data_IF_466615557019
#
_entry.id   IF_466615557019
#
_cell.length_a   1.000
_cell.length_b   1.000
_cell.length_c   1.000
_cell.angle_alpha   90.00
_cell.angle_beta   90.00
_cell.angle_gamma   90.00
#
_symmetry.space_group_name_H-M   'P 1'
#
loop_
_entity.id
_entity.type
_entity.pdbx_description
1 polymer ?
#
# COMPACT_ATOMS: atom_id res chain seq x y z
N UNK A 1 14.50 -19.34 2.24
CA UNK A 1 14.93 -18.65 0.93
C UNK A 1 15.50 -17.62 1.31
N UNK A 2 17.07 -17.64 2.07
CA UNK A 2 17.66 -15.90 2.42
C UNK A 2 17.76 -15.27 1.09
N UNK A 3 17.49 -14.02 1.14
CA UNK A 3 17.89 -13.02 0.60
C UNK A 3 19.26 -12.75 0.30
N UNK A 4 19.93 -12.46 -1.09
CA UNK A 4 21.55 -12.34 -1.45
C UNK A 4 21.50 -11.25 -0.54
N UNK A 5 22.84 -10.53 -0.65
CA UNK A 5 22.93 -9.10 0.16
C UNK A 5 22.76 -8.45 -0.65
N UNK A 6 22.97 -8.19 -2.03
CA UNK A 6 22.46 -7.25 -3.21
C UNK A 6 21.56 -7.54 -3.34
N UNK A 7 20.42 -8.12 -3.07
CA UNK A 7 18.98 -8.24 -3.43
C UNK A 7 18.43 -7.40 -2.06
N UNK A 8 18.96 -7.15 -1.31
CA UNK A 8 18.64 -6.66 -0.20
C UNK A 8 19.00 -5.00 -0.31
N UNK A 9 19.93 -4.56 -0.68
CA UNK A 9 20.50 -3.62 -0.88
C UNK A 9 19.43 -2.80 -1.96
N UNK A 10 19.73 -3.93 -3.11
CA UNK A 10 18.49 -3.31 -3.83
C UNK A 10 17.06 -2.62 -3.69
N UNK A 11 16.44 -3.82 -2.50
CA UNK A 11 15.45 -3.91 -1.91
C UNK A 11 15.01 -2.09 -1.13
N UNK A 12 16.12 -1.81 -0.19
CA UNK A 12 16.35 -0.90 0.24
C UNK A 12 16.00 0.33 -0.27
N UNK A 13 16.74 0.37 -1.46
CA UNK A 13 17.07 1.43 -2.32
C UNK A 13 15.47 1.42 -3.06
N UNK A 14 15.04 0.46 -3.82
CA UNK A 14 13.86 0.46 -4.52
C UNK A 14 12.89 0.79 -3.27
N UNK A 15 12.72 0.72 -2.32
CA UNK A 15 11.70 1.20 -1.24
C UNK A 15 12.03 2.96 -0.96
N UNK A 16 13.12 2.82 -0.83
CA UNK A 16 13.41 4.37 -0.36
C UNK A 16 12.70 5.11 -1.59
N UNK A 17 13.18 4.88 -2.85
CA UNK A 17 12.37 5.72 -4.18
C UNK A 17 11.44 5.53 -4.00
N UNK A 18 10.75 4.60 -4.01
CA UNK A 18 8.88 4.78 -3.65
C UNK A 18 8.81 6.37 -2.95
N UNK A 19 9.16 5.73 -1.61
CA UNK A 19 8.93 6.54 -0.59
C UNK A 19 9.33 8.19 -1.15
N UNK A 20 10.01 8.90 -1.69
CA UNK A 20 10.60 9.66 -1.86
C UNK A 20 9.89 10.12 -3.18
N UNK A 21 9.74 9.07 -4.25
CA UNK A 21 8.56 9.80 -5.01
C UNK A 21 7.33 10.21 -4.44
N UNK A 22 6.82 9.63 -3.47
CA UNK A 22 5.73 9.38 -2.94
C UNK A 22 5.38 11.29 -2.20
N UNK A 23 6.26 11.22 -1.76
CA UNK A 23 7.02 12.88 -1.07
C UNK A 23 6.97 14.12 -2.19
N UNK A 24 8.38 13.86 -3.02
CA UNK A 24 8.34 15.28 -3.92
C UNK A 24 7.05 14.94 -4.78
N UNK A 25 6.90 13.83 -5.76
CA UNK A 25 5.62 14.23 -6.41
C UNK A 25 4.19 13.83 -5.74
N UNK A 26 3.90 14.97 -4.86
CA UNK A 26 2.93 15.15 -4.10
C UNK A 26 1.73 15.62 -4.84
N UNK A 27 1.43 16.14 -5.83
CA UNK A 27 0.35 16.00 -7.11
C UNK A 27 0.28 15.22 -7.74
N UNK A 28 0.92 14.38 -7.59
CA UNK A 28 1.09 12.87 -9.09
C UNK A 28 0.35 11.92 -7.94
N UNK A 29 0.65 11.53 -6.54
CA UNK A 29 0.25 10.40 -5.50
C UNK A 29 -0.27 10.88 -5.04
N UNK A 30 -1.47 12.17 -4.66
CA UNK A 30 -2.56 12.59 -4.33
C UNK A 30 -3.62 11.85 -5.20
N UNK A 31 -3.37 12.05 -6.36
CA UNK A 31 -4.03 11.05 -7.64
C UNK A 31 -4.38 10.09 -7.80
N UNK A 32 -3.05 9.69 -8.68
CA UNK A 32 -2.89 8.28 -9.41
C UNK A 32 -1.35 7.77 -9.30
N UNK A 33 -0.33 8.02 -8.59
CA UNK A 33 0.92 7.53 -8.37
C UNK A 33 1.03 6.23 -7.80
N UNK A 34 0.37 6.33 -7.04
CA UNK A 34 0.23 4.68 -6.11
C UNK A 34 -0.29 3.86 -7.02
N UNK A 35 -1.16 4.11 -8.32
CA UNK A 35 -1.48 3.01 -9.44
C UNK A 35 -0.23 2.54 -10.29
N UNK A 36 0.43 3.20 -10.25
CA UNK A 36 1.94 2.77 -10.75
C UNK A 36 2.82 2.15 -10.00
N UNK A 37 2.79 2.02 -9.02
CA UNK A 37 3.63 0.70 -7.91
C UNK A 37 2.73 -0.25 -7.42
N UNK A 38 1.86 -0.11 -6.21
CA UNK A 38 0.71 -1.04 -5.67
C UNK A 38 0.59 -2.38 -6.27
N UNK A 39 0.37 -2.32 -7.97
CA UNK A 39 0.27 -3.48 -8.40
C UNK A 39 1.65 -5.02 -8.39
N UNK A 40 2.35 -3.65 -8.44
CA UNK A 40 3.94 -4.91 -8.78
C UNK A 40 4.18 -4.93 -7.34
N UNK A 41 4.16 -4.00 -6.48
CA UNK A 41 4.22 -4.27 -4.98
C UNK A 41 3.22 -5.97 -4.29
N UNK A 42 2.36 -5.30 -4.42
CA UNK A 42 1.52 -6.70 -4.00
C UNK A 42 1.76 -7.91 -4.70
N UNK A 43 2.08 -8.16 -6.03
CA UNK A 43 2.36 -9.44 -6.93
C UNK A 43 3.52 -9.68 -5.96
N UNK A 44 4.54 -9.16 -5.86
CA UNK A 44 6.38 -9.46 -5.35
C UNK A 44 5.52 -9.55 -3.30
N UNK A 45 4.62 -9.11 -2.61
CA UNK A 45 4.22 -9.96 -1.56
C UNK A 45 3.17 -11.20 -1.90
N UNK A 46 2.84 -11.14 -2.73
CA UNK A 46 2.01 -12.75 -2.83
C UNK A 46 2.99 -13.84 -3.16
N UNK A 47 3.70 -13.62 -3.74
CA UNK A 47 4.64 -14.85 -4.80
C UNK A 47 5.64 -15.18 -3.49
N UNK A 48 6.34 -14.49 -2.55
CA UNK A 48 7.30 -14.29 -1.69
C UNK A 48 7.10 -14.44 -0.31
N UNK A 49 5.94 -14.88 0.45
CA UNK A 49 5.57 -14.96 1.71
C UNK A 49 6.87 -15.40 2.34
N UNK A 50 7.22 -16.48 1.86
CA UNK A 50 8.03 -17.42 2.90
C UNK A 50 9.63 -16.22 3.07
N UNK A 51 9.78 -15.80 2.53
CA UNK A 51 10.56 -14.05 2.45
C UNK A 51 10.37 -12.87 3.37
N UNK A 52 10.04 -13.53 4.97
CA UNK A 52 9.91 -12.22 5.82
C UNK A 52 10.15 -11.26 5.77
N UNK A 53 11.38 -10.91 5.81
CA UNK A 53 12.10 -9.57 5.48
C UNK A 53 11.30 -8.85 4.50
N UNK A 54 11.55 -9.22 3.00
CA UNK A 54 10.80 -8.62 1.81
C UNK A 54 9.24 -8.57 2.31
N UNK A 55 8.23 -9.19 2.82
CA UNK A 55 6.94 -9.12 3.32
C UNK A 55 6.89 -7.98 4.31
N UNK A 56 7.51 -7.74 5.63
CA UNK A 56 7.86 -6.72 6.19
C UNK A 56 8.24 -5.54 5.61
N UNK A 57 9.27 -5.21 4.90
CA UNK A 57 9.73 -4.19 3.98
C UNK A 57 8.18 -3.58 3.28
N UNK A 58 7.77 -4.23 2.79
CA UNK A 58 6.26 -4.03 1.75
C UNK A 58 5.52 -3.66 3.28
N UNK A 59 4.97 -3.78 3.80
CA UNK A 59 4.03 -3.86 4.75
C UNK A 59 4.94 -2.72 5.44
N UNK A 60 5.71 -2.29 6.15
CA UNK A 60 6.32 -1.19 6.16
C UNK A 60 6.02 0.30 5.37
N UNK A 61 6.77 -0.24 4.04
CA UNK A 61 6.51 0.85 2.90
C UNK A 61 5.13 1.04 2.96
N UNK A 62 4.32 0.56 2.80
CA UNK A 62 2.94 0.80 2.89
C UNK A 62 2.43 1.94 3.92
N UNK A 63 2.84 1.28 5.20
CA UNK A 63 2.73 2.00 6.39
C UNK A 63 2.95 3.65 6.04
N UNK A 64 3.95 3.89 6.10
CA UNK A 64 4.48 5.27 5.43
C UNK A 64 3.94 6.04 3.96
N UNK A 65 3.42 5.25 3.11
CA UNK A 65 2.49 5.70 2.08
C UNK A 65 1.68 6.29 2.51
N UNK A 66 0.81 5.28 3.72
CA UNK A 66 -0.12 5.78 4.45
C UNK A 66 -0.12 6.76 5.35
N UNK A 67 1.20 6.81 5.90
CA UNK A 67 1.46 8.32 6.67
C UNK A 67 1.36 9.32 6.08
N UNK A 68 1.66 9.27 4.85
CA UNK A 68 2.38 10.38 4.54
C UNK A 68 0.83 11.13 3.37
N UNK A 69 0.22 9.87 2.67
CA UNK A 69 -0.74 10.33 2.15
C UNK A 69 -2.50 9.92 2.36
N UNK A 70 -2.56 9.31 3.84
CA UNK A 70 -3.93 9.36 3.91
C UNK A 70 -4.73 8.14 3.51
N UNK A 71 -5.99 8.71 3.95
CA UNK A 71 -7.13 7.80 2.85
C UNK A 71 -6.93 7.91 1.38
N UNK A 72 -6.47 9.34 0.87
CA UNK A 72 -6.09 9.04 -0.80
C UNK A 72 -5.33 7.52 -0.73
N UNK A 73 -4.54 7.35 -0.39
CA UNK A 73 -3.47 6.59 -0.21
C UNK A 73 -4.35 5.01 -0.60
N UNK A 74 -4.83 4.74 0.54
CA UNK A 74 -6.14 3.30 0.34
C UNK A 74 -6.70 3.51 -0.61
N UNK A 75 -7.53 4.35 -0.66
CA UNK A 75 -8.47 4.48 -1.43
C UNK A 75 -7.63 4.06 -3.29
N UNK A 76 -6.76 4.86 -3.76
CA UNK A 76 -5.86 4.31 -5.05
C UNK A 76 -5.21 3.29 -4.62
N UNK A 77 -4.78 3.06 -3.99
CA UNK A 77 -3.96 1.20 -4.00
C UNK A 77 -5.53 0.38 -4.07
N UNK A 78 -6.91 -0.04 -3.03
CA UNK A 78 -7.88 -0.99 -3.45
C UNK A 78 -8.13 -0.35 -5.00
N UNK A 79 -8.03 0.71 -5.81
CA UNK A 79 -8.27 0.80 -7.39
C UNK A 79 -6.98 0.13 -8.03
N UNK A 80 -6.17 0.19 -7.82
CA UNK A 80 -4.66 -0.27 -8.56
C UNK A 80 -4.89 -1.58 -8.41
N UNK A 81 -5.20 -2.24 -7.63
CA UNK A 81 -5.23 -4.16 -7.61
C UNK A 81 -6.74 -4.85 -7.89
N UNK A 82 -7.24 -3.77 -7.81
CA UNK A 82 -8.58 -4.39 -8.10
C UNK A 82 -8.53 -5.04 -9.11
N UNK A 83 -7.97 -4.94 -10.77
CA UNK A 83 -8.06 -5.54 -11.83
C UNK A 83 -6.62 -6.96 -11.52
N UNK A 84 -5.98 -6.93 -10.44
CA UNK A 84 -4.78 -8.25 -10.39
C UNK A 84 -5.77 -9.13 -9.06
N UNK A 85 -6.17 -8.68 -8.22
CA UNK A 85 -7.26 -9.65 -7.57
C UNK A 85 -7.76 -10.68 -8.26
N UNK A 86 -7.48 -12.04 -7.87
CA UNK A 86 -8.30 -13.05 -8.22
C UNK A 86 -9.49 -13.39 -6.93
N UNK A 87 -10.69 -13.40 -7.17
CA UNK A 87 -11.97 -13.88 -6.49
C UNK A 87 -11.94 -14.84 -6.78
N UNK A 88 -11.79 -16.05 -7.64
CA UNK A 88 -12.24 -17.21 -7.29
C UNK A 88 -11.06 -18.21 -6.50
N UNK A 89 -12.27 -18.68 -5.70
CA UNK A 89 -11.84 -19.47 -4.15
C UNK A 89 -10.72 -21.29 -4.97
N UNK A 90 -10.80 -21.27 -6.19
CA UNK A 90 -10.31 -22.34 -6.85
C UNK A 90 -8.54 -21.79 -6.64
N UNK A 91 -7.98 -22.52 -4.91
CA UNK A 91 -6.30 -22.53 -5.02
C UNK A 91 -5.76 -23.27 -5.36
N UNK A 92 -5.91 -24.15 -6.32
CA UNK A 92 -5.37 -24.71 -7.58
C UNK A 92 -5.00 -24.37 -8.86
N UNK A 93 -6.42 -23.51 -9.14
CA UNK A 93 -5.57 -22.52 -10.19
C UNK A 93 -4.37 -21.33 -9.84
N UNK A 94 -3.71 -21.61 -10.50
CA UNK A 94 -2.35 -20.60 -10.49
C UNK A 94 -3.00 -20.34 -11.91
N UNK A 95 -2.96 -18.66 -11.73
CA UNK A 95 -2.90 -17.90 -12.28
C UNK A 95 -1.47 -16.56 -11.99
N UNK A 96 -0.18 -16.25 -12.52
CA UNK A 96 0.74 -15.67 -12.48
C UNK A 96 0.53 -14.17 -12.68
N UNK A 97 -0.77 -13.71 -13.39
CA UNK A 97 -1.05 -12.47 -13.34
C UNK A 97 -1.84 -11.75 -12.50
N UNK A 98 -2.48 -13.01 -11.77
CA UNK A 98 -3.68 -12.26 -10.76
C UNK A 98 -2.78 -12.41 -9.34
N UNK A 99 -3.07 -12.04 -7.98
CA UNK A 99 -3.01 -12.46 -6.93
C UNK A 99 -4.28 -12.65 -6.12
N UNK A 100 -4.16 -13.95 -5.18
CA UNK A 100 -5.29 -14.38 -4.34
C UNK A 100 -5.75 -13.15 -3.18
N UNK A 101 -6.87 -13.05 -2.88
CA UNK A 101 -7.41 -11.65 -2.49
C UNK A 101 -6.77 -12.06 -0.82
N UNK A 102 -6.42 -13.27 -0.20
CA UNK A 102 -6.06 -13.44 1.04
C UNK A 102 -4.29 -12.37 1.31
N UNK A 103 -3.77 -12.54 0.37
CA UNK A 103 -2.36 -11.43 0.42
C UNK A 103 -2.65 -10.26 0.13
N UNK A 104 -3.63 -9.39 0.03
CA UNK A 104 -3.99 -8.09 -0.01
C UNK A 104 -4.70 -7.89 1.33
N UNK A 105 -5.58 -8.71 1.75
CA UNK A 105 -5.92 -8.93 3.02
C UNK A 105 -5.40 -8.62 4.02
N UNK A 106 -4.17 -9.56 4.40
CA UNK A 106 -3.24 -9.38 5.13
C UNK A 106 -2.00 -8.18 4.75
N UNK A 107 -1.66 -7.96 3.79
CA UNK A 107 -1.25 -6.54 3.88
C UNK A 107 -2.14 -5.56 4.49
N UNK A 108 -3.31 -5.42 4.07
CA UNK A 108 -4.01 -4.23 4.92
C UNK A 108 -3.99 -4.49 6.48
N UNK A 109 -4.51 -5.85 6.86
CA UNK A 109 -4.46 -5.93 8.20
C UNK A 109 -3.24 -5.75 8.88
N UNK A 110 -1.50 -6.27 8.04
CA UNK A 110 -0.31 -5.54 8.36
C UNK A 110 -0.27 -3.86 8.88
N UNK A 111 -1.22 -3.11 8.31
CA UNK A 111 -1.31 -1.69 8.13
C UNK A 111 -1.82 -1.18 9.38
N UNK A 112 -2.74 -2.24 9.86
CA UNK A 112 -3.86 -1.91 11.51
C UNK A 112 -2.93 -1.37 12.66
N UNK A 113 -2.06 -1.78 12.28
CA UNK A 113 -0.65 -1.60 13.38
C UNK A 113 0.21 -0.47 13.01
N UNK A 114 -0.26 0.40 13.01
CA UNK A 114 0.54 1.98 12.84
C UNK A 114 1.44 2.40 13.52
N UNK A 115 0.94 1.96 14.94
CA UNK A 115 2.46 2.09 16.33
C UNK A 115 3.30 1.50 16.22
N UNK A 116 3.26 0.07 15.35
CA UNK A 116 4.27 -0.51 14.63
C UNK A 116 5.48 -0.37 13.55
N UNK A 117 6.53 0.83 13.48
CA UNK A 117 6.55 1.03 12.45
C UNK A 117 8.40 0.71 12.65
N UNK A 118 8.49 -0.30 13.07
CA UNK A 118 9.69 -1.37 12.90
C UNK A 118 10.50 -1.01 11.29
N UNK A 119 11.72 0.03 10.93
CA UNK A 119 12.09 -0.22 9.82
C UNK A 119 12.96 -1.00 9.40
N UNK A 120 12.99 -2.11 8.77
CA UNK A 120 13.32 -3.62 8.58
C UNK A 120 14.99 -3.70 7.91
N UNK A 121 14.87 -2.32 7.59
CA UNK A 121 16.43 -2.22 6.57
C UNK A 121 16.59 -0.60 6.12
N UNK A 122 16.54 0.23 7.87
CA UNK A 122 16.95 1.09 7.71
C UNK A 122 16.25 2.24 6.18
N UNK A 123 15.50 1.98 5.67
CA UNK A 123 14.58 2.37 4.30
C UNK A 123 14.63 4.08 4.58
N UNK A 124 14.12 4.82 5.54
CA UNK A 124 14.15 5.96 5.79
C UNK A 124 15.51 7.17 5.98
N UNK A 125 16.24 6.02 6.36
CA UNK A 125 18.10 6.85 6.62
C UNK A 125 18.60 6.89 4.77
N UNK A 126 17.84 6.39 4.06
CA UNK A 126 17.67 6.68 2.42
C UNK A 126 17.09 8.06 2.01
N UNK A 127 16.08 8.71 2.67
CA UNK A 127 15.03 9.32 2.18
C UNK A 127 15.20 10.53 2.99
N UNK A 128 15.44 11.62 2.03
CA UNK A 128 16.11 12.72 2.37
C UNK A 128 15.20 13.93 3.16
N UNK A 129 13.96 13.44 4.16
CA UNK A 129 12.89 14.23 4.46
C UNK A 129 13.36 14.37 6.33
N UNK A 130 12.44 15.06 6.75
CA UNK A 130 12.78 15.06 8.08
C UNK A 130 11.55 13.98 8.59
N UNK A 131 12.25 13.26 9.45
CA UNK A 131 11.71 11.74 10.44
C UNK A 131 11.08 12.60 12.07
N UNK A 132 9.95 11.95 12.31
CA UNK A 132 9.14 10.87 11.63
C UNK A 132 8.08 11.65 10.30
N UNK A 133 8.36 10.87 9.43
CA UNK A 133 7.39 11.31 8.14
C UNK A 133 5.89 11.68 8.34
N UNK A 134 5.41 12.32 7.87
CA UNK A 134 4.00 13.20 8.69
C UNK A 134 3.22 13.71 7.35
N UNK A 135 2.06 12.96 7.34
CA UNK A 135 0.76 13.63 6.31
C UNK A 135 0.94 15.22 5.72
N UNK A 136 1.14 14.93 4.10
CA UNK A 136 1.48 16.09 3.35
C UNK A 136 0.58 16.79 3.19
N UNK A 137 -0.39 16.87 3.43
CA UNK A 137 -1.77 17.56 3.16
C UNK A 137 -1.83 18.03 4.53
N UNK A 138 -2.32 19.50 4.91
CA UNK A 138 -2.66 19.86 5.80
C UNK A 138 -3.81 19.73 6.72
N UNK A 139 -4.59 19.25 5.80
CA UNK A 139 -6.04 18.65 6.06
C UNK A 139 -6.08 17.58 7.22
N UNK A 140 -4.78 16.50 7.10
CA UNK A 140 -4.92 15.58 7.88
C UNK A 140 -4.55 15.89 9.39
N UNK A 141 -4.10 17.45 9.53
CA UNK A 141 -2.98 17.97 10.92
C UNK A 141 -3.53 17.34 11.91
N UNK A 142 -4.62 17.31 11.98
CA UNK A 142 -5.82 16.68 13.71
C UNK A 142 -6.19 15.24 13.32
N UNK A 143 -5.42 14.81 12.20
CA UNK A 143 -6.39 13.25 11.64
C UNK A 143 -5.37 12.25 12.32
N UNK A 144 -5.93 11.63 13.46
CA UNK A 144 -4.95 10.20 13.63
C UNK A 144 -4.32 9.49 13.20
N UNK A 145 -3.28 9.08 13.26
CA UNK A 145 -2.41 7.84 11.91
C UNK A 145 -2.96 6.81 12.43
N UNK A 146 -4.07 6.27 12.19
CA UNK A 146 -4.70 5.36 12.63
C UNK A 146 -5.44 4.97 11.56
N UNK A 147 -4.96 3.50 10.40
CA UNK A 147 -5.56 2.99 9.51
C UNK A 147 -6.78 1.66 10.24
N UNK A 148 -7.39 1.94 9.77
CA UNK A 148 -8.59 0.51 9.75
C UNK A 148 -9.48 0.86 8.79
N UNK A 149 -9.17 -1.11 8.60
CA UNK A 149 -9.89 -1.73 7.27
C UNK A 149 -11.34 -1.42 7.26
N UNK A 150 -11.69 -1.37 8.11
CA UNK A 150 -13.08 -1.16 8.27
C UNK A 150 -13.61 -0.17 8.27
N UNK A 151 -13.35 1.36 8.59
CA UNK A 151 -13.88 2.00 9.15
C UNK A 151 -12.96 3.69 7.42
N UNK A 152 -12.15 3.13 7.08
CA UNK A 152 -11.63 3.43 6.13
C UNK A 152 -11.85 2.67 4.57
N UNK A 153 -12.26 1.39 5.10
CA UNK A 153 -12.80 0.88 3.65
C UNK A 153 -14.06 1.17 3.31
N UNK A 154 -15.07 1.57 4.80
CA UNK A 154 -16.76 2.07 4.56
C UNK A 154 -16.54 2.92 3.62
N UNK A 155 -15.94 4.12 4.64
CA UNK A 155 -15.74 5.32 4.23
C UNK A 155 -15.30 5.75 2.90
N UNK A 156 -14.37 4.27 2.02
CA UNK A 156 -14.25 4.65 0.66
C UNK A 156 -15.11 4.57 -0.36
N UNK A 157 -16.02 2.92 0.05
CA UNK A 157 -17.30 2.64 -0.77
C UNK A 157 -18.09 3.94 -0.67
N UNK A 158 -18.48 4.85 0.46
CA UNK A 158 -19.40 5.78 0.71
C UNK A 158 -18.52 7.05 -0.44
N UNK A 159 -17.47 6.98 -0.23
CA UNK A 159 -17.06 8.25 -1.25
C UNK A 159 -17.10 8.28 -2.65
N UNK A 160 -17.15 6.85 -2.98
CA UNK A 160 -16.84 6.52 -4.40
C UNK A 160 -18.56 6.40 -4.94
N UNK A 161 -19.09 5.80 -3.95
CA UNK A 161 -20.76 5.69 -4.45
C UNK A 161 -21.58 7.31 -4.67
N UNK A 162 -21.04 8.04 -3.98
CA UNK A 162 -21.40 9.48 -3.40
C UNK A 162 -20.75 10.29 -4.50
N UNK A 163 -19.93 10.32 -4.78
CA UNK A 163 -19.33 11.35 -6.03
C UNK A 163 -19.11 10.55 -7.34
N UNK A 164 -18.92 9.42 -7.33
CA UNK A 164 -19.44 8.69 -8.82
C UNK A 164 -20.18 8.02 -8.82
N UNK A 165 -21.64 7.90 -8.61
CA UNK A 165 -22.52 6.92 -8.17
C UNK A 165 -23.17 5.91 -9.70
N UNK A 166 -22.68 6.75 -11.11
CA UNK A 166 -23.14 6.18 -11.80
C UNK A 166 -21.79 5.42 -12.41
N UNK A 167 -20.80 5.41 -12.12
CA UNK A 167 -19.32 4.14 -12.13
C UNK A 167 -19.54 2.95 -12.10
N UNK A 168 -19.61 2.37 -12.76
CA UNK A 168 -19.30 0.07 -12.37
C UNK A 168 -18.62 0.49 -11.31
N UNK A 169 -17.98 1.02 -10.39
CA UNK A 169 -17.17 0.77 -9.46
C UNK A 169 -17.90 0.81 -8.30
N UNK A 170 -18.98 1.97 -8.20
CA UNK A 170 -20.30 2.36 -7.26
C UNK A 170 -21.20 1.01 -7.08
N UNK A 171 -21.83 0.68 -8.45
CA UNK A 171 -22.76 -0.53 -8.18
C UNK A 171 -21.65 -1.77 -7.86
N UNK A 172 -20.40 -1.95 -7.35
CA UNK A 172 -19.73 -2.88 -6.85
C UNK A 172 -19.50 -2.98 -5.39
N UNK A 173 -19.44 -1.61 -5.21
CA UNK A 173 -19.53 -1.09 -3.63
C UNK A 173 -20.63 -1.23 -2.96
N UNK A 174 -22.17 -0.98 -3.25
CA UNK A 174 -23.35 -1.71 -2.67
C UNK A 174 -23.50 -2.87 -2.89
#
# INVERSE_FOLDING_TARGET
MLMHCEDVIILRRCMATYISMAVHFNTLFASQGFFLIMPTLLRCYSQRQTNALLCRTIEYVCKQFYVLHRKPFFLQMAGAVANILDTNDNDFEVNPMKVKAKYWFNLLKSMEDMASLEDPLDILGLVNETKPLRALDLCYRDDPNAFSMLTDGLASCVTVCAFAPDSRRSYQML
#
